data_IF_065604867997
#
_entry.id   IF_065604867997
#
_cell.length_a   1.000
_cell.length_b   1.000
_cell.length_c   1.000
_cell.angle_alpha   90.00
_cell.angle_beta   90.00
_cell.angle_gamma   90.00
#
_symmetry.space_group_name_H-M   'P 1'
#
loop_
_entity.id
_entity.type
_entity.pdbx_description
1 polymer ?
#
# COMPACT_ATOMS: atom_id res chain seq x y z
N UNK A 1 3.67 0.33 0.89
CA UNK A 1 3.38 -0.96 -0.18
C UNK A 1 2.83 -0.62 -1.49
N UNK A 2 3.80 -0.71 -2.49
CA UNK A 2 3.50 -0.39 -4.07
C UNK A 2 3.49 -2.16 -4.37
N UNK A 3 1.48 -1.85 -4.74
CA UNK A 3 1.26 -3.72 -5.38
C UNK A 3 1.29 -3.30 -6.87
N UNK A 4 1.23 -4.57 -7.41
CA UNK A 4 1.46 -4.68 -8.89
C UNK A 4 0.47 -5.81 -9.20
N UNK A 5 -0.66 -5.49 -9.96
CA UNK A 5 -1.77 -6.28 -10.04
C UNK A 5 -2.09 -6.68 -11.75
N UNK A 6 -2.88 -7.31 -11.72
CA UNK A 6 -3.33 -8.03 -12.97
C UNK A 6 -4.49 -7.52 -13.16
N UNK A 7 -5.23 -6.33 -14.07
CA UNK A 7 -6.29 -5.47 -13.89
C UNK A 7 -7.67 -6.60 -14.18
N UNK A 8 -9.13 -6.41 -13.72
CA UNK A 8 -9.71 -7.47 -14.06
C UNK A 8 -10.70 -7.26 -14.72
N UNK A 9 -11.27 -7.99 -16.11
CA UNK A 9 -11.31 -7.20 -17.53
C UNK A 9 -12.30 -6.62 -17.53
N UNK A 10 -13.39 -6.62 -16.44
CA UNK A 10 -14.13 -6.03 -16.71
C UNK A 10 -14.69 -4.81 -15.43
N UNK A 11 -13.63 -4.96 -14.41
CA UNK A 11 -13.90 -4.17 -13.12
C UNK A 11 -12.77 -3.65 -12.89
N UNK A 12 -11.59 -3.70 -13.82
CA UNK A 12 -10.27 -2.57 -13.76
C UNK A 12 -9.71 -2.81 -12.27
N UNK A 13 -9.07 -2.20 -11.49
CA UNK A 13 -8.48 -1.97 -10.25
C UNK A 13 -9.91 -2.06 -9.05
N UNK A 14 -10.60 -1.43 -9.43
CA UNK A 14 -11.50 -0.96 -8.36
C UNK A 14 -12.00 -2.03 -7.69
N UNK A 15 -12.31 -3.38 -7.64
CA UNK A 15 -12.81 -4.29 -7.48
C UNK A 15 -11.57 -4.46 -6.16
N UNK A 16 -10.70 -4.61 -5.99
CA UNK A 16 -9.44 -5.16 -5.64
C UNK A 16 -9.08 -3.87 -4.56
N UNK A 17 -9.28 -2.68 -4.80
CA UNK A 17 -8.85 -1.67 -4.31
C UNK A 17 -9.80 -1.28 -3.20
N UNK A 18 -11.36 -1.46 -3.19
CA UNK A 18 -12.47 -1.61 -2.37
C UNK A 18 -12.23 -2.73 -0.79
N UNK A 19 -11.41 -3.79 -1.96
CA UNK A 19 -11.35 -5.13 -1.05
C UNK A 19 -9.86 -4.54 0.11
N UNK A 20 -9.01 -3.86 -0.91
CA UNK A 20 -7.74 -3.25 -0.15
C UNK A 20 -8.35 -2.36 1.10
N UNK A 21 -9.28 -1.39 0.76
CA UNK A 21 -9.83 -0.42 1.87
C UNK A 21 -10.27 -0.99 2.88
N UNK A 22 -11.12 -2.02 2.86
CA UNK A 22 -11.57 -2.59 4.50
C UNK A 22 -10.80 -3.67 4.74
N UNK A 23 -9.79 -3.48 4.95
CA UNK A 23 -9.03 -4.05 5.87
C UNK A 23 -8.35 -2.90 6.90
N UNK A 24 -8.20 -3.09 8.25
CA UNK A 24 -8.80 -2.37 9.37
C UNK A 24 -7.28 -1.93 9.40
N UNK A 25 -6.06 -2.48 9.18
CA UNK A 25 -4.49 -2.06 8.92
C UNK A 25 -3.99 -1.03 8.02
N UNK A 26 -5.63 -0.84 7.08
CA UNK A 26 -4.97 0.11 5.79
C UNK A 26 -5.53 1.22 6.48
N UNK A 27 -4.22 2.36 6.56
CA UNK A 27 -4.54 4.13 6.14
C UNK A 27 -5.03 4.34 4.96
N UNK A 28 -4.82 4.40 4.09
CA UNK A 28 -4.89 4.77 2.26
C UNK A 28 -4.40 3.74 1.74
N UNK A 29 -5.54 3.94 0.44
CA UNK A 29 -4.96 3.77 -0.73
C UNK A 29 -5.39 4.06 -1.84
N UNK A 30 -4.10 4.14 -2.83
CA UNK A 30 -3.81 5.30 -4.21
C UNK A 30 -4.07 4.50 -5.02
N UNK A 31 -4.64 4.85 -6.08
CA UNK A 31 -3.91 4.67 -7.56
C UNK A 31 -3.03 5.24 -8.35
N UNK A 32 -2.14 4.77 -8.91
CA UNK A 32 -0.75 4.81 -8.91
C UNK A 32 -0.93 4.80 -10.56
N UNK A 33 0.27 5.95 -11.48
CA UNK A 33 0.59 6.34 -12.46
C UNK A 33 1.64 5.57 -12.35
N UNK A 34 2.45 4.76 -12.88
CA UNK A 34 3.82 4.36 -13.20
C UNK A 34 4.27 3.02 -13.49
N UNK A 35 5.07 2.76 -12.57
CA UNK A 35 6.03 0.93 -12.51
C UNK A 35 4.84 0.01 -11.76
N UNK A 36 3.83 0.50 -10.51
CA UNK A 36 3.26 -0.92 -10.32
C UNK A 36 1.70 0.46 -10.01
N UNK A 37 0.66 -0.28 -9.41
CA UNK A 37 -0.53 -0.07 -9.58
C UNK A 37 -1.10 0.90 -8.28
N UNK A 38 -1.00 0.09 -7.46
CA UNK A 38 -1.51 0.91 -6.35
C UNK A 38 -0.72 0.75 -4.66
N UNK A 39 -0.71 1.69 -4.38
CA UNK A 39 0.45 2.45 -3.18
C UNK A 39 -0.63 2.05 -1.61
N UNK A 40 -0.62 1.00 -1.08
CA UNK A 40 -1.15 0.72 0.36
C UNK A 40 -0.36 1.18 1.20
N UNK A 41 -1.24 2.10 2.53
CA UNK A 41 -0.66 2.99 3.15
C UNK A 41 -0.48 2.59 5.17
N UNK A 42 0.05 1.81 5.43
CA UNK A 42 -0.18 1.23 7.14
C UNK A 42 0.78 2.42 8.41
N UNK A 43 -0.10 2.83 9.11
CA UNK A 43 0.78 3.95 9.69
C UNK A 43 0.50 2.91 11.48
N UNK A 44 1.67 3.39 12.34
CA UNK A 44 2.03 2.66 13.21
C UNK A 44 1.80 1.29 13.21
N UNK A 45 2.69 0.75 12.22
CA UNK A 45 2.57 -1.02 12.05
C UNK A 45 4.39 -0.80 12.24
N UNK A 46 4.75 -2.09 12.65
CA UNK A 46 5.82 -2.66 12.90
C UNK A 46 6.44 -3.37 11.74
N UNK A 47 7.50 -3.28 11.90
CA UNK A 47 7.64 -4.76 10.86
C UNK A 47 7.58 -5.86 10.29
N UNK A 48 7.40 -5.97 11.41
CA UNK A 48 6.70 -7.53 11.72
C UNK A 48 4.99 -7.42 11.38
N UNK A 49 4.12 -6.56 11.82
CA UNK A 49 3.09 -6.27 11.45
C UNK A 49 2.37 -6.33 9.49
N UNK A 50 3.51 -5.41 9.65
CA UNK A 50 3.72 -5.32 8.02
C UNK A 50 3.98 -6.60 7.29
N UNK A 51 4.91 -7.25 7.47
CA UNK A 51 5.15 -8.40 6.69
C UNK A 51 3.77 -9.17 6.75
N UNK A 52 3.31 -9.64 7.68
CA UNK A 52 1.81 -10.53 8.49
C UNK A 52 0.88 -10.08 7.16
N UNK A 53 0.85 -8.85 7.59
CA UNK A 53 0.05 -7.71 6.08
C UNK A 53 -0.06 -8.69 5.22
N UNK A 54 0.98 -8.23 4.54
CA UNK A 54 1.79 -8.60 2.83
C UNK A 54 1.16 -10.38 2.92
N UNK A 55 2.07 -10.58 3.37
CA UNK A 55 1.94 -12.07 3.32
C UNK A 55 0.41 -12.87 3.86
N UNK A 56 -0.37 -12.44 4.69
CA UNK A 56 -1.69 -13.01 4.69
C UNK A 56 -2.79 -12.72 4.09
N UNK A 57 -2.54 -11.26 4.03
CA UNK A 57 -3.53 -10.81 2.73
C UNK A 57 -3.01 -9.84 1.68
N UNK A 58 -2.64 -9.66 1.47
CA UNK A 58 -2.12 -9.38 -0.16
C UNK A 58 -1.67 -10.25 -0.74
N UNK A 59 -0.95 -10.87 -0.58
CA UNK A 59 -0.12 -11.88 -1.35
C UNK A 59 -1.27 -12.68 -1.41
N UNK A 60 -2.35 -13.49 -1.12
CA UNK A 60 -2.73 -13.92 -1.20
C UNK A 60 -4.35 -13.69 -1.94
N UNK A 61 -4.37 -12.36 -2.44
CA UNK A 61 -5.13 -11.65 -3.91
C UNK A 61 -4.99 -12.54 -5.20
N UNK A 62 -5.83 -12.94 -5.84
CA UNK A 62 -5.65 -13.53 -6.70
C UNK A 62 -4.74 -12.73 -8.03
N UNK A 63 -5.08 -11.95 -7.92
CA UNK A 63 -4.65 -10.30 -8.90
C UNK A 63 -3.82 -10.21 -8.74
N UNK A 64 -2.73 -10.40 -7.28
CA UNK A 64 -1.66 -9.16 -6.98
C UNK A 64 -0.36 -10.03 -7.35
N UNK A 65 0.51 -9.80 -8.34
CA UNK A 65 1.20 -10.13 -8.79
C UNK A 65 2.73 -9.91 -8.20
N UNK A 66 2.71 -8.92 -7.38
CA UNK A 66 3.94 -8.71 -6.58
C UNK A 66 3.62 -7.11 -5.80
N UNK A 67 4.35 -7.39 -5.05
CA UNK A 67 4.43 -6.11 -3.60
C UNK A 67 5.67 -5.66 -3.21
N UNK A 68 6.03 -4.45 -2.90
CA UNK A 68 7.17 -3.92 -2.49
C UNK A 68 6.76 -3.28 -1.39
N UNK A 69 7.87 -3.75 -0.07
CA UNK A 69 7.30 -2.88 0.65
C UNK A 69 8.37 -1.73 1.19
N UNK A 70 8.33 -0.10 1.75
CA UNK A 70 8.86 0.52 1.77
C UNK A 70 8.44 1.19 3.36
N UNK A 71 9.47 1.26 4.18
CA UNK A 71 9.31 2.18 5.60
C UNK A 71 10.18 3.72 4.95
N UNK A 72 8.92 4.35 5.67
CA UNK A 72 9.49 5.98 5.76
C UNK A 72 10.07 5.58 7.05
N UNK A 73 11.94 6.27 6.92
CA UNK A 73 12.47 6.36 7.77
C UNK A 73 12.73 7.57 8.83
N UNK A 74 12.58 8.47 7.77
CA UNK A 74 12.34 9.67 8.65
C UNK A 74 11.51 11.01 7.79
N UNK A 75 11.05 11.71 7.90
CA UNK A 75 10.21 12.93 7.87
C UNK A 75 11.19 14.08 7.63
N UNK A 76 11.40 14.56 6.83
CA UNK A 76 12.08 15.69 6.62
C UNK A 76 10.93 17.44 6.74
N UNK A 77 10.22 17.13 5.80
CA UNK A 77 8.90 17.75 5.65
C UNK A 77 7.26 17.43 5.43
N UNK A 78 6.74 17.63 5.82
CA UNK A 78 4.99 16.84 5.60
C UNK A 78 4.21 18.38 5.91
N UNK A 79 3.41 17.73 4.91
CA UNK A 79 2.22 18.93 4.42
C UNK A 79 2.79 20.24 4.31
N UNK A 80 3.82 20.22 4.33
CA UNK A 80 4.34 21.60 3.57
C UNK A 80 5.23 22.35 4.98
N UNK A 81 4.85 21.46 5.66
CA UNK A 81 6.05 21.88 7.30
C UNK A 81 7.14 20.77 7.58
N UNK A 82 8.28 21.97 7.93
CA UNK A 82 9.26 21.37 8.01
C UNK A 82 9.74 20.97 9.10
N UNK A 83 9.76 19.48 9.19
CA UNK A 83 9.93 18.62 10.67
C UNK A 83 11.34 18.46 11.42
N UNK A 84 12.24 18.80 10.35
CA UNK A 84 13.87 18.05 10.33
C UNK A 84 14.68 19.50 10.51
N UNK A 85 14.72 20.47 11.35
CA UNK A 85 15.30 21.39 11.16
C UNK A 85 16.70 21.72 12.10
N UNK A 86 17.41 20.66 12.26
CA UNK A 86 18.54 20.60 12.71
C UNK A 86 18.99 18.75 12.57
#
# INVERSE_FOLDING_TARGET
IEVRMTPQRSQGFDKIAERICNYPEVHAVYLISGGYDLLVSLEGKTLKEVSQFVSEKLSTLDSVISTATHFILKKYKDHGTILSSK
#
